data_IF_215523261284
#
_entry.id   IF_215523261284
#
_cell.length_a   1.000
_cell.length_b   1.000
_cell.length_c   1.000
_cell.angle_alpha   90.00
_cell.angle_beta   90.00
_cell.angle_gamma   90.00
#
_symmetry.space_group_name_H-M   'P 1'
#
loop_
_entity.id
_entity.type
_entity.pdbx_description
1 polymer ?
#
# COMPACT_ATOMS: atom_id res chain seq x y z
N UNK A 1 36.61 0.37 -9.42
CA UNK A 1 36.71 0.97 -7.94
C UNK A 1 37.04 0.80 -6.65
N UNK A 2 37.99 1.06 -6.16
CA UNK A 2 38.01 0.40 -4.50
C UNK A 2 36.52 0.51 -3.82
N UNK A 3 35.93 1.69 -4.21
CA UNK A 3 34.44 1.70 -3.25
C UNK A 3 33.91 0.95 -4.03
N UNK A 4 34.02 0.52 -5.07
CA UNK A 4 32.68 -0.89 -5.24
C UNK A 4 33.13 -1.62 -5.39
N UNK A 5 34.58 -2.37 -4.79
CA UNK A 5 34.45 -3.27 -3.49
C UNK A 5 34.40 -3.56 -2.42
N UNK A 6 34.49 -2.31 -1.55
CA UNK A 6 33.83 -2.17 -0.45
C UNK A 6 32.36 -2.56 -0.49
N UNK A 7 31.74 -1.81 -1.12
CA UNK A 7 30.01 -2.12 -1.26
C UNK A 7 30.10 -3.90 -1.46
N UNK A 8 30.33 -3.90 -2.28
CA UNK A 8 30.14 -5.57 -2.28
C UNK A 8 30.49 -6.58 -1.20
N UNK A 9 31.57 -5.69 -1.00
CA UNK A 9 32.07 -7.20 0.34
C UNK A 9 30.97 -6.80 1.42
N UNK A 10 30.56 -5.50 1.75
CA UNK A 10 29.24 -5.00 2.61
C UNK A 10 27.77 -5.60 2.56
N UNK A 11 27.34 -5.83 1.06
CA UNK A 11 26.54 -6.94 0.90
C UNK A 11 26.87 -7.72 0.76
N UNK A 12 28.20 -8.54 0.49
CA UNK A 12 28.15 -9.98 0.36
C UNK A 12 28.02 -10.53 2.05
N UNK A 13 29.00 -9.77 2.62
CA UNK A 13 28.15 -9.78 4.61
C UNK A 13 27.29 -9.91 5.08
N UNK A 14 26.47 -8.95 4.37
CA UNK A 14 25.10 -9.04 4.83
C UNK A 14 23.99 -10.20 4.47
N UNK A 15 24.42 -10.38 2.81
CA UNK A 15 24.01 -11.68 2.39
C UNK A 15 24.37 -13.24 3.75
N UNK A 16 25.62 -13.15 3.55
CA UNK A 16 26.09 -14.06 4.71
C UNK A 16 25.25 -13.95 6.05
N UNK A 17 24.79 -13.47 6.65
CA UNK A 17 24.70 -12.86 8.01
C UNK A 17 23.24 -13.54 8.25
N UNK A 18 22.32 -13.11 6.96
CA UNK A 18 20.98 -13.21 6.77
C UNK A 18 21.27 -14.66 7.02
N UNK A 19 21.64 -15.43 5.95
CA UNK A 19 22.20 -16.60 5.32
C UNK A 19 22.19 -17.94 6.91
N UNK A 20 23.34 -16.92 7.86
CA UNK A 20 23.79 -17.66 8.74
C UNK A 20 22.80 -17.48 9.69
N UNK A 21 21.72 -16.45 9.90
CA UNK A 21 20.27 -16.29 10.81
C UNK A 21 19.50 -17.18 10.67
N UNK A 22 18.73 -17.76 9.29
CA UNK A 22 18.27 -18.26 8.40
C UNK A 22 18.39 -19.69 8.80
N UNK A 23 19.89 -20.27 8.60
CA UNK A 23 20.66 -21.65 9.10
C UNK A 23 20.31 -22.22 10.27
N UNK A 24 20.57 -20.66 11.24
CA UNK A 24 20.32 -20.95 12.82
C UNK A 24 18.99 -21.38 13.31
N UNK A 25 18.13 -20.87 12.65
CA UNK A 25 16.89 -20.92 12.93
C UNK A 25 16.49 -21.85 12.12
N UNK A 26 16.66 -22.67 11.56
CA UNK A 26 16.46 -23.97 10.82
C UNK A 26 17.02 -25.20 11.75
N UNK A 27 18.00 -24.77 12.63
CA UNK A 27 18.60 -25.31 13.71
C UNK A 27 18.42 -26.07 14.72
N UNK A 28 17.26 -24.35 15.05
CA UNK A 28 17.02 -24.58 16.57
C UNK A 28 15.34 -24.69 16.38
N UNK A 29 14.55 -25.86 15.32
CA UNK A 29 13.24 -25.88 15.19
C UNK A 29 12.50 -24.96 15.31
N UNK A 30 12.72 -23.89 15.25
CA UNK A 30 11.65 -22.94 14.70
C UNK A 30 11.42 -23.76 13.58
N UNK A 31 9.58 -23.36 13.28
CA UNK A 31 9.11 -24.22 12.35
C UNK A 31 9.42 -22.91 11.30
N UNK A 32 9.49 -23.46 10.32
CA UNK A 32 9.90 -22.78 8.73
C UNK A 32 8.67 -22.05 8.33
N UNK A 33 8.42 -20.94 8.50
CA UNK A 33 6.47 -19.99 8.05
C UNK A 33 6.37 -21.01 6.73
N UNK A 34 5.17 -21.34 6.50
CA UNK A 34 4.67 -21.52 5.48
C UNK A 34 4.24 -20.42 4.67
N UNK A 35 4.65 -21.24 3.33
CA UNK A 35 4.39 -19.63 2.22
C UNK A 35 2.81 -18.94 2.32
N UNK A 36 1.70 -19.47 3.40
CA UNK A 36 0.43 -18.81 3.95
C UNK A 36 0.74 -17.75 4.91
N UNK A 37 1.44 -18.44 5.64
CA UNK A 37 2.17 -17.40 7.05
C UNK A 37 2.96 -16.11 6.39
N UNK A 38 4.10 -16.42 5.29
CA UNK A 38 4.53 -15.45 4.58
C UNK A 38 3.52 -14.33 3.95
N UNK A 39 3.15 -15.12 3.38
CA UNK A 39 1.85 -14.24 2.27
C UNK A 39 1.10 -13.46 3.29
N UNK A 40 0.35 -14.13 4.46
CA UNK A 40 -0.28 -13.27 5.66
C UNK A 40 0.65 -11.90 6.53
N UNK A 41 2.10 -12.03 6.29
CA UNK A 41 3.04 -11.18 6.40
C UNK A 41 3.09 -10.25 5.82
N UNK A 42 2.78 -10.59 4.63
CA UNK A 42 2.92 -9.27 3.83
C UNK A 42 1.70 -8.58 3.30
N UNK A 43 0.46 -9.18 3.86
CA UNK A 43 -0.70 -8.78 3.29
C UNK A 43 -1.33 -7.52 4.59
N UNK A 44 -0.35 -8.18 5.88
CA UNK A 44 -0.56 -7.60 6.92
C UNK A 44 0.33 -6.06 6.86
N UNK A 45 1.63 -6.14 6.35
CA UNK A 45 2.55 -4.69 6.09
C UNK A 45 1.58 -3.90 4.82
N UNK A 46 1.12 -4.55 3.96
CA UNK A 46 0.66 -3.85 2.96
C UNK A 46 -0.35 -3.27 3.12
N UNK A 47 -1.37 -3.45 4.08
CA UNK A 47 -2.93 -3.07 4.90
C UNK A 47 -2.23 -1.68 5.63
N UNK A 48 -1.03 -2.02 6.73
CA UNK A 48 -0.19 -0.95 7.64
C UNK A 48 0.78 -0.15 6.47
N UNK A 49 1.11 -0.37 5.50
CA UNK A 49 1.71 0.75 4.27
C UNK A 49 0.99 1.73 3.59
N UNK A 50 -0.41 0.92 3.20
CA UNK A 50 -1.67 1.50 2.17
C UNK A 50 -2.06 2.99 3.55
N UNK A 51 -2.18 2.16 4.53
CA UNK A 51 -3.11 3.24 5.56
C UNK A 51 -1.90 4.12 6.27
N UNK A 52 -0.67 3.99 6.01
CA UNK A 52 0.15 5.68 6.06
C UNK A 52 0.60 6.24 5.04
N UNK A 53 0.63 5.77 3.54
CA UNK A 53 0.69 6.13 2.78
C UNK A 53 -0.34 6.73 1.67
N UNK A 54 -1.47 5.87 1.86
CA UNK A 54 -2.66 5.99 1.14
C UNK A 54 -2.40 7.35 0.36
N UNK A 55 -2.83 8.33 1.38
CA UNK A 55 -2.81 10.25 0.62
C UNK A 55 -1.52 10.87 -0.22
N UNK A 56 -0.61 10.05 -0.51
CA UNK A 56 0.41 10.56 -1.18
C UNK A 56 0.87 9.13 -2.25
N UNK A 57 0.54 7.84 -1.73
CA UNK A 57 1.16 7.08 -2.93
C UNK A 57 -0.35 5.65 -3.64
N UNK A 58 -0.33 6.61 -5.05
CA UNK A 58 -1.41 5.64 -5.40
C UNK A 58 -0.76 3.73 -5.95
N UNK A 59 -0.03 3.90 -6.07
CA UNK A 59 0.71 2.86 -7.27
C UNK A 59 1.32 1.54 -6.30
N UNK A 60 0.50 0.37 -7.19
CA UNK A 60 0.79 -0.80 -6.34
C UNK A 60 2.35 -0.72 -6.36
N UNK A 61 3.16 -0.71 -7.74
CA UNK A 61 4.47 -0.57 -7.72
C UNK A 61 5.36 0.40 -5.85
N UNK A 62 5.00 1.36 -5.70
CA UNK A 62 5.54 1.66 -4.40
C UNK A 62 5.63 0.79 -3.12
N UNK A 63 4.28 -0.12 -3.04
CA UNK A 63 4.09 -0.88 -2.14
C UNK A 63 4.89 -2.16 -2.30
N UNK A 64 4.88 -2.66 -3.26
CA UNK A 64 5.74 -3.76 -3.88
C UNK A 64 6.85 -3.44 -3.41
N UNK A 65 7.23 -2.63 -3.72
CA UNK A 65 8.90 -1.92 -3.61
C UNK A 65 9.14 -2.39 -2.08
N UNK A 66 8.64 -1.40 -1.39
CA UNK A 66 8.51 -1.46 0.03
C UNK A 66 8.15 -2.93 0.63
N UNK A 67 7.62 -3.58 0.39
CA UNK A 67 7.49 -5.26 0.95
C UNK A 67 8.59 -6.08 -0.08
N UNK A 68 9.49 -5.50 -0.77
CA UNK A 68 10.63 -6.27 -1.76
C UNK A 68 10.18 -7.40 -2.40
N UNK A 69 9.02 -7.52 -3.02
CA UNK A 69 7.94 -8.49 -3.86
C UNK A 69 7.90 -7.68 -5.36
N UNK A 70 7.41 -8.42 -6.37
CA UNK A 70 6.50 -7.79 -7.55
C UNK A 70 5.73 -7.63 -7.24
N UNK A 71 5.16 -6.37 -7.99
CA UNK A 71 3.72 -6.09 -8.15
C UNK A 71 2.75 -7.26 -8.71
N UNK A 72 3.20 -8.36 -9.42
CA UNK A 72 2.29 -9.28 -10.09
C UNK A 72 2.17 -10.25 -8.78
N UNK A 73 2.86 -10.57 -8.10
CA UNK A 73 3.28 -11.69 -6.83
C UNK A 73 2.09 -10.49 -5.70
N UNK A 74 2.10 -9.04 -5.38
CA UNK A 74 1.86 -8.58 -4.45
C UNK A 74 0.02 -8.57 -5.00
N UNK A 75 -0.59 -8.74 -5.93
CA UNK A 75 -1.85 -8.48 -6.50
C UNK A 75 -1.75 -9.94 -6.55
N UNK A 76 -1.46 -11.58 -6.91
CA UNK A 76 -1.67 -12.15 -6.81
C UNK A 76 -2.57 -12.70 -4.94
N UNK A 77 -1.49 -12.43 -4.15
CA UNK A 77 -2.03 -12.65 -2.56
C UNK A 77 -2.78 -11.62 -2.65
N UNK A 78 -3.56 -10.58 -2.74
CA UNK A 78 -4.09 -9.83 -1.91
C UNK A 78 -5.46 -10.09 -2.75
N UNK A 79 -5.61 -10.54 -4.00
CA UNK A 79 -6.30 -11.42 -4.69
C UNK A 79 -6.99 -12.25 -3.64
N UNK A 80 -6.32 -13.34 -3.67
CA UNK A 80 -6.75 -14.33 -3.32
C UNK A 80 -7.00 -14.53 -1.84
N UNK A 81 -6.55 -13.46 -1.33
CA UNK A 81 -7.79 -13.06 0.38
C UNK A 81 -8.15 -12.30 0.59
N UNK A 82 -8.50 -11.08 -0.80
CA UNK A 82 -9.37 -10.22 -0.13
C UNK A 82 -10.56 -10.16 -1.61
N UNK A 83 -10.45 -10.79 -2.49
CA UNK A 83 -10.85 -10.83 -3.69
C UNK A 83 -11.24 -9.72 -4.55
N UNK A 84 -10.37 -8.43 -4.39
CA UNK A 84 -10.17 -7.53 -5.34
C UNK A 84 -8.09 -7.42 -5.68
N UNK A 85 -7.84 -6.54 -6.86
CA UNK A 85 -6.96 -6.55 -7.03
C UNK A 85 -5.94 -5.34 -6.07
N UNK A 86 -4.34 -5.23 -5.80
CA UNK A 86 -4.09 -4.15 -4.79
C UNK A 86 -4.21 -2.42 -5.14
N UNK A 87 -4.50 -3.34 -6.84
CA UNK A 87 -5.20 -1.45 -7.26
C UNK A 87 -6.39 -1.18 -6.56
N UNK A 88 -7.34 -2.23 -6.75
CA UNK A 88 -8.78 -1.57 -6.40
C UNK A 88 -8.49 -1.12 -4.53
N UNK A 89 -7.84 -2.07 -3.79
CA UNK A 89 -8.00 -1.86 -2.49
C UNK A 89 -7.31 -0.52 -2.27
N UNK A 90 -6.15 -0.19 -3.03
CA UNK A 90 -5.62 1.08 -2.54
C UNK A 90 -7.05 2.04 -3.26
N UNK A 91 -7.20 1.88 -4.20
CA UNK A 91 -8.22 3.06 -4.90
C UNK A 91 -9.28 3.03 -3.65
N UNK A 92 -9.65 1.79 -3.39
CA UNK A 92 -11.27 2.00 -2.05
C UNK A 92 -10.49 2.74 -0.90
N UNK A 93 -9.38 2.70 -0.28
CA UNK A 93 -8.93 3.20 1.06
C UNK A 93 -8.93 4.73 0.58
N UNK A 94 -8.43 4.91 -0.51
CA UNK A 94 -8.60 6.68 -0.72
C UNK A 94 -9.62 7.13 -1.27
N UNK A 95 -10.79 6.58 -1.62
CA UNK A 95 -12.26 6.71 -1.60
C UNK A 95 -12.72 6.77 -0.05
N UNK A 96 -12.20 6.01 0.75
CA UNK A 96 -12.84 5.87 1.98
C UNK A 96 -12.14 7.45 2.94
N UNK A 97 -11.09 7.61 2.53
CA UNK A 97 -10.21 8.79 3.15
C UNK A 97 -11.19 10.24 3.04
N UNK A 98 -11.34 9.91 1.20
CA UNK A 98 -12.07 11.09 0.49
C UNK A 98 -13.47 11.26 1.34
N UNK A 99 -14.59 9.97 1.31
CA UNK A 99 -15.80 10.11 2.11
C UNK A 99 -15.85 10.80 3.68
N UNK A 100 -14.32 10.12 4.79
CA UNK A 100 -14.22 10.87 5.75
C UNK A 100 -13.97 12.44 5.58
N UNK A 101 -13.37 13.02 5.04
CA UNK A 101 -12.70 14.30 4.94
C UNK A 101 -13.79 15.02 4.47
N UNK A 102 -14.86 14.75 3.54
CA UNK A 102 -15.77 15.23 2.89
C UNK A 102 -17.18 15.20 4.22
N UNK A 103 -17.07 14.87 5.21
CA UNK A 103 -18.07 14.29 5.95
C UNK A 103 -17.89 15.18 7.32
N UNK A 104 -16.44 15.39 7.97
CA UNK A 104 -15.68 15.52 9.26
C UNK A 104 -15.01 16.56 9.13
N UNK A 105 -14.68 17.45 7.31
CA UNK A 105 -14.22 18.50 7.64
C UNK A 105 -15.48 19.66 7.02
N UNK A 106 -14.88 20.69 6.62
CA UNK A 106 -15.33 21.71 5.87
C UNK A 106 -14.38 22.34 4.68
N UNK A 107 -13.32 21.65 4.97
CA UNK A 107 -11.98 21.57 3.69
C UNK A 107 -12.93 22.22 2.21
N UNK A 108 -12.63 22.60 1.05
CA UNK A 108 -13.21 22.65 0.01
C UNK A 108 -12.31 21.49 -0.67
N UNK A 109 -13.70 21.15 -1.98
CA UNK A 109 -13.45 19.96 -2.58
C UNK A 109 -12.13 20.05 -3.11
N UNK A 110 -11.85 20.82 -3.77
CA UNK A 110 -9.94 21.43 -4.15
C UNK A 110 -8.81 20.85 -3.47
N UNK A 111 -9.13 21.18 -1.97
CA UNK A 111 -7.94 20.87 -1.22
C UNK A 111 -7.89 19.69 -0.72
N UNK A 112 -9.33 18.96 -0.61
CA UNK A 112 -9.42 17.23 -0.82
C UNK A 112 -9.03 16.62 -1.62
N UNK A 113 -8.81 17.38 -3.06
CA UNK A 113 -8.76 16.58 -4.12
C UNK A 113 -7.08 16.62 -4.35
N UNK A 114 -6.63 17.35 -3.69
CA UNK A 114 -4.86 17.92 -3.54
C UNK A 114 -4.42 17.67 -2.33
N UNK A 115 -4.90 17.16 -0.91
CA UNK A 115 -4.41 16.72 0.12
C UNK A 115 -4.18 14.88 -0.62
N UNK A 116 -5.18 14.82 -1.50
CA UNK A 116 -5.13 13.13 -1.98
C UNK A 116 -4.67 12.45 -2.94
N UNK A 117 -3.68 13.91 -3.37
CA UNK A 117 -2.86 14.03 -4.34
C UNK A 117 -3.31 13.63 -5.96
N UNK A 118 -4.34 13.75 -6.20
CA UNK A 118 -4.97 13.82 -7.27
C UNK A 118 -4.69 14.82 -8.51
N UNK A 119 -4.45 14.38 -9.62
CA UNK A 119 -3.63 15.36 -10.87
C UNK A 119 -4.49 16.38 -11.03
N UNK A 120 -6.32 16.73 -11.01
CA UNK A 120 -6.65 17.42 -11.21
C UNK A 120 -7.83 17.47 -10.21
N UNK A 121 -8.68 18.65 -9.80
CA UNK A 121 -10.20 18.36 -9.07
C UNK A 121 -11.06 17.48 -10.17
N UNK A 122 -11.41 17.94 -10.96
CA UNK A 122 -12.13 17.56 -12.40
C UNK A 122 -12.06 15.94 -12.58
N UNK A 123 -10.55 15.64 -11.98
CA UNK A 123 -10.12 14.08 -11.82
C UNK A 123 -10.51 13.13 -11.32
N UNK A 124 -10.55 13.53 -9.87
CA UNK A 124 -10.68 13.44 -8.63
C UNK A 124 -12.76 13.58 -8.32
N UNK A 125 -13.19 14.89 -8.95
CA UNK A 125 -14.57 14.33 -8.88
C UNK A 125 -15.37 13.25 -10.41
N UNK A 126 -15.02 13.00 -11.12
CA UNK A 126 -14.92 11.74 -11.64
C UNK A 126 -14.33 10.15 -11.29
N UNK A 127 -13.78 10.24 -10.86
CA UNK A 127 -13.11 9.17 -10.07
C UNK A 127 -14.35 9.13 -9.08
N UNK A 128 -14.51 9.77 -7.84
CA UNK A 128 -15.34 9.77 -6.83
C UNK A 128 -16.63 9.56 -6.94
N UNK A 129 -17.12 10.27 -7.92
CA UNK A 129 -18.53 9.68 -8.71
C UNK A 129 -18.87 8.05 -9.41
N UNK A 130 -17.58 7.90 -9.90
CA UNK A 130 -17.37 6.48 -10.25
C UNK A 130 -17.48 5.32 -9.52
N UNK A 131 -17.02 6.02 -8.10
CA UNK A 131 -16.67 4.72 -6.95
C UNK A 131 -18.27 5.29 -6.23
N UNK A 132 -18.40 5.93 -6.17
CA UNK A 132 -19.85 6.11 -5.06
C UNK A 132 -21.18 5.84 -5.76
N UNK A 133 -20.98 6.64 -6.88
CA UNK A 133 -22.30 6.91 -7.86
C UNK A 133 -22.81 8.49 -7.86
N UNK A 134 -22.07 9.27 -6.78
CA UNK A 134 -22.56 10.29 -6.33
C UNK A 134 -21.04 11.57 -6.18
N UNK A 135 -21.42 12.58 -6.50
CA UNK A 135 -20.53 13.86 -6.64
C UNK A 135 -20.05 14.45 -5.09
N UNK A 136 -18.31 14.51 -5.06
CA UNK A 136 -17.91 14.52 -3.56
C UNK A 136 -19.02 16.10 -3.12
N UNK A 137 -19.46 16.73 -3.97
CA UNK A 137 -20.23 18.08 -2.82
C UNK A 137 -21.90 17.35 -2.91
N UNK A 138 -22.47 17.05 -3.42
CA UNK A 138 -23.91 15.86 -3.05
C UNK A 138 -23.38 15.41 -1.53
N UNK A 139 -22.69 14.33 -1.98
CA UNK A 139 -22.20 13.58 -1.03
C UNK A 139 -21.90 13.96 0.54
N UNK A 140 -21.23 15.39 0.63
CA UNK A 140 -20.99 16.07 1.60
C UNK A 140 -22.75 16.72 2.02
N UNK A 141 -23.33 17.23 0.94
CA UNK A 141 -24.60 17.40 1.53
C UNK A 141 -25.56 16.72 2.27
N UNK A 142 -25.27 15.04 1.99
CA UNK A 142 -25.96 14.22 2.03
C UNK A 142 -25.68 13.55 3.45
N UNK A 143 -24.63 13.73 3.57
CA UNK A 143 -24.14 13.00 4.88
C UNK A 143 -23.35 13.29 6.22
N UNK A 144 -22.87 15.11 5.90
CA UNK A 144 -22.50 16.19 6.57
C UNK A 144 -23.92 16.25 7.71
N UNK A 145 -23.67 16.27 8.86
CA UNK A 145 -24.64 16.28 9.96
C UNK A 145 -24.81 18.06 10.13
#
# INVERSE_FOLDING_TARGET
NDNDVHVLRALLYEVLMLLERAYQKAVSNEEIPTDKEINNTHIDRFIHLVGTHLKEQHSVQFYADKLCITPNYLNEIITSVMGVSAKQYIQNKVMEEAKRLLVYTDAPISDIAFELHFSTVSYFIRRFRQHTGETPLLYRKKYKP
#
